data_IF_582752695516
#
_entry.id   IF_582752695516
#
_cell.length_a   1.000
_cell.length_b   1.000
_cell.length_c   1.000
_cell.angle_alpha   90.00
_cell.angle_beta   90.00
_cell.angle_gamma   90.00
#
_symmetry.space_group_name_H-M   'P 1'
#
loop_
_entity.id
_entity.type
_entity.pdbx_description
1 polymer ?
#
# COMPACT_ATOMS: atom_id res chain seq x y z
N UNK A 1 -12.52 10.10 -19.87
CA UNK A 1 -13.21 9.88 -18.57
C UNK A 1 -12.60 8.57 -18.50
N UNK A 2 -11.55 7.91 -18.07
CA UNK A 2 -11.22 6.62 -18.26
C UNK A 2 -11.12 6.00 -16.40
N UNK A 3 -12.33 5.52 -16.70
CA UNK A 3 -11.90 4.24 -15.27
C UNK A 3 -11.31 2.80 -15.57
N UNK A 4 -10.10 2.91 -15.10
CA UNK A 4 -9.47 2.21 -15.40
C UNK A 4 -9.89 0.78 -13.70
N UNK A 5 -10.47 0.20 -14.29
CA UNK A 5 -10.97 -1.16 -13.06
C UNK A 5 -9.77 -2.12 -13.19
N UNK A 6 -9.12 -1.99 -12.38
CA UNK A 6 -8.20 -2.95 -12.13
C UNK A 6 -8.81 -3.59 -10.68
N UNK A 7 -9.31 -5.01 -10.98
CA UNK A 7 -9.91 -6.19 -10.18
C UNK A 7 -8.65 -6.51 -10.19
N UNK A 8 -7.88 -6.66 -8.96
CA UNK A 8 -6.61 -7.44 -8.14
C UNK A 8 -7.30 -8.44 -7.23
N UNK A 9 -7.99 -9.64 -7.65
CA UNK A 9 -9.13 -10.07 -6.55
C UNK A 9 -7.93 -11.72 -5.80
N UNK A 10 -6.59 -11.27 -4.75
CA UNK A 10 -6.22 -12.41 -4.34
C UNK A 10 -6.23 -11.63 -2.39
N UNK A 11 -6.91 -12.33 -1.83
CA UNK A 11 -7.33 -12.28 -0.50
C UNK A 11 -8.58 -11.20 -0.32
N UNK A 12 -9.49 -11.87 0.58
CA UNK A 12 -10.99 -11.22 1.04
C UNK A 12 -10.65 -10.89 2.24
N UNK A 13 -9.70 -9.98 2.03
CA UNK A 13 -9.50 -9.04 3.17
C UNK A 13 -10.97 -8.47 3.57
N UNK A 14 -11.31 -8.79 4.16
CA UNK A 14 -13.13 -8.01 4.57
C UNK A 14 -12.54 -6.11 5.16
N UNK A 15 -12.44 -5.68 4.25
CA UNK A 15 -11.64 -4.30 4.98
C UNK A 15 -12.96 -3.56 6.00
N UNK A 16 -12.90 -3.07 7.52
CA UNK A 16 -13.85 -2.89 7.87
C UNK A 16 -15.04 -1.94 7.44
N UNK A 17 -16.09 -1.95 7.75
CA UNK A 17 -17.44 -1.73 6.94
C UNK A 17 -16.60 0.28 7.66
N UNK A 18 -16.83 1.64 6.46
CA UNK A 18 -16.88 2.86 6.87
C UNK A 18 -14.93 2.89 6.53
N UNK A 19 -14.52 2.55 5.97
CA UNK A 19 -13.30 2.48 5.93
C UNK A 19 -12.57 3.34 4.15
N UNK A 20 -12.07 4.26 4.36
CA UNK A 20 -11.80 4.78 2.67
C UNK A 20 -10.32 4.13 2.39
N UNK A 21 -10.75 3.73 1.18
CA UNK A 21 -9.16 2.88 0.71
C UNK A 21 -8.76 4.11 -0.44
N UNK A 22 -7.19 3.85 -0.52
CA UNK A 22 -6.95 4.56 -1.42
C UNK A 22 -5.39 3.71 -2.25
N UNK A 23 -5.07 3.92 -3.24
CA UNK A 23 -4.11 3.20 -4.23
C UNK A 23 -3.34 4.34 -4.15
N UNK A 24 -1.76 4.30 -3.48
CA UNK A 24 -1.05 5.45 -3.68
C UNK A 24 0.63 4.64 -4.52
N UNK A 25 0.97 5.59 -4.95
CA UNK A 25 2.45 5.13 -5.70
C UNK A 25 3.28 5.62 -4.78
N UNK A 26 4.53 4.50 -4.04
CA UNK A 26 5.61 4.29 -3.41
C UNK A 26 6.60 5.40 -4.39
N UNK A 27 6.75 6.32 -3.22
CA UNK A 27 8.10 7.23 -4.24
C UNK A 27 9.41 6.14 -4.47
N UNK A 28 10.03 7.08 -4.94
CA UNK A 28 11.44 6.54 -5.41
C UNK A 28 12.32 5.93 -3.95
N UNK A 29 12.34 7.26 -2.94
CA UNK A 29 12.61 7.25 -1.40
C UNK A 29 12.21 5.85 -0.59
N UNK A 30 10.92 5.45 -0.73
CA UNK A 30 10.02 4.65 0.16
C UNK A 30 9.45 5.47 0.78
N UNK A 31 8.55 6.28 0.75
CA UNK A 31 7.86 7.45 1.18
C UNK A 31 6.23 7.38 0.07
N UNK A 32 5.24 7.58 0.70
CA UNK A 32 4.06 7.90 0.40
C UNK A 32 3.49 9.26 0.70
N UNK A 33 2.35 9.83 0.14
CA UNK A 33 1.87 11.63 0.84
C UNK A 33 0.18 11.06 1.21
N UNK A 34 -0.12 10.95 2.10
CA UNK A 34 -1.65 11.28 2.01
C UNK A 34 -1.80 12.63 2.87
N UNK A 35 -2.79 13.11 2.95
CA UNK A 35 -3.33 14.53 3.16
C UNK A 35 -1.78 15.74 3.36
N UNK A 36 -1.08 15.87 2.80
CA UNK A 36 -0.08 16.53 2.59
C UNK A 36 1.03 16.09 3.42
N UNK A 37 1.10 14.72 4.16
CA UNK A 37 2.02 14.39 5.14
C UNK A 37 2.44 12.75 4.43
N UNK A 38 4.12 13.54 4.72
CA UNK A 38 4.89 11.94 4.19
C UNK A 38 4.66 10.97 5.23
N UNK A 39 4.77 9.80 4.62
CA UNK A 39 4.89 8.50 5.38
C UNK A 39 5.82 7.66 5.21
N UNK A 40 6.85 7.04 5.65
CA UNK A 40 7.97 6.19 5.40
C UNK A 40 7.50 5.11 5.57
N UNK A 41 7.45 4.10 4.00
CA UNK A 41 7.97 2.60 4.02
C UNK A 41 8.75 2.12 3.47
N UNK A 42 9.54 0.78 3.76
CA UNK A 42 10.38 -0.05 3.55
C UNK A 42 10.20 0.22 1.58
N UNK A 43 10.51 0.56 0.55
CA UNK A 43 10.49 0.49 -0.66
C UNK A 43 10.30 -0.93 -0.94
N UNK A 44 11.21 -1.63 -0.72
CA UNK A 44 11.50 -3.33 -0.59
C UNK A 44 10.14 -4.05 -0.14
N UNK A 45 9.58 -3.45 0.94
CA UNK A 45 8.11 -4.08 1.43
C UNK A 45 7.25 -3.82 0.43
N UNK A 46 7.48 -2.68 0.03
CA UNK A 46 5.85 -1.51 -0.70
C UNK A 46 5.79 -1.46 -1.82
N UNK A 47 6.39 -2.30 -2.79
CA UNK A 47 6.68 -2.44 -4.28
C UNK A 47 6.18 -1.03 -4.66
N UNK A 48 5.80 -1.21 -6.08
CA UNK A 48 5.42 0.15 -6.93
C UNK A 48 4.15 1.09 -6.14
N UNK A 49 2.74 0.36 -6.33
CA UNK A 49 1.47 1.06 -5.22
C UNK A 49 1.79 0.01 -4.13
N UNK A 50 1.01 1.09 -2.79
CA UNK A 50 0.55 0.38 -1.88
C UNK A 50 -0.63 0.62 -1.45
N UNK A 51 -1.73 -0.14 -0.87
CA UNK A 51 -3.02 0.07 -0.54
C UNK A 51 -3.03 0.46 0.77
N UNK A 52 -3.63 1.90 1.41
CA UNK A 52 -3.76 2.42 2.39
C UNK A 52 -5.33 2.25 2.58
N UNK A 53 -5.46 2.31 4.05
CA UNK A 53 -6.93 1.90 4.46
C UNK A 53 -6.86 2.85 5.62
N UNK A 54 -8.18 4.17 5.69
CA UNK A 54 -8.10 4.98 6.67
C UNK A 54 -9.36 4.24 7.57
N UNK A 55 -8.88 4.30 8.46
CA UNK A 55 -10.52 3.93 9.72
C UNK A 55 -9.78 4.19 10.93
N UNK A 56 -10.79 4.99 11.77
CA UNK A 56 -11.25 5.78 12.98
C UNK A 56 -9.66 6.60 13.25
N UNK A 57 -9.80 7.26 12.22
CA UNK A 57 -8.48 8.11 12.16
C UNK A 57 -7.40 7.80 12.57
N UNK A 58 -7.35 6.34 12.03
CA UNK A 58 -6.19 5.93 12.01
C UNK A 58 -5.58 5.53 10.32
N UNK A 59 -4.80 5.67 9.85
CA UNK A 59 -3.80 5.36 8.87
C UNK A 59 -3.18 3.65 8.64
N UNK A 60 -3.91 2.89 7.90
CA UNK A 60 -3.33 1.67 8.11
C UNK A 60 -2.63 1.57 6.65
N UNK A 61 -1.31 0.72 6.91
CA UNK A 61 -0.49 0.59 5.37
C UNK A 61 -0.91 -0.42 5.12
N UNK A 62 -1.57 -1.54 3.95
CA UNK A 62 -1.91 -2.82 4.32
C UNK A 62 -0.71 -2.92 3.07
N UNK A 63 0.30 -3.51 3.26
CA UNK A 63 1.88 -4.54 2.16
C UNK A 63 1.68 -5.70 2.93
N UNK A 64 1.77 -6.44 1.58
CA UNK A 64 1.98 -8.05 1.46
C UNK A 64 3.88 -7.80 1.73
N UNK A 65 4.14 -8.13 3.19
CA UNK A 65 5.90 -8.12 3.55
C UNK A 65 6.39 -9.79 3.61
N UNK A 66 6.70 -9.90 1.76
CA UNK A 66 7.65 -11.88 1.93
C UNK A 66 7.88 -11.55 2.71
N UNK A 67 7.75 -12.47 3.61
CA UNK A 67 8.50 -13.65 5.02
C UNK A 67 9.75 -13.68 4.84
N UNK A 68 10.47 -14.28 3.64
CA UNK A 68 11.59 -14.75 3.09
C UNK A 68 11.97 -13.93 1.59
N UNK A 69 13.44 -13.39 1.53
CA UNK A 69 13.93 -12.92 0.41
C UNK A 69 14.91 -12.86 0.69
N UNK A 70 15.48 -13.79 -0.45
CA UNK A 70 16.98 -14.17 -1.06
C UNK A 70 17.57 -13.16 -2.28
N UNK A 71 18.85 -12.90 -1.90
CA UNK A 71 19.41 -12.15 -2.03
C UNK A 71 20.59 -12.53 -3.05
N UNK A 72 20.78 -12.53 -4.30
CA UNK A 72 22.37 -13.37 -5.20
C UNK A 72 23.37 -12.38 -4.01
N UNK A 73 23.82 -13.05 -4.12
CA UNK A 73 25.77 -12.29 -3.64
C UNK A 73 26.27 -12.52 -4.76
N UNK A 74 27.10 -11.67 -5.51
CA UNK A 74 28.05 -11.99 -6.16
C UNK A 74 29.76 -11.95 -5.72
#
# INVERSE_FOLDING_TARGET
>A
MNVATDMVNEGNSRFPEGANIFSRKVARSGHISYEGRPYFISKALAGRYIRLVVLDGRLIVDASIPLHKEYPLA
#
